data_IF_250706365745
#
_entry.id   IF_250706365745
#
_cell.length_a   1.000
_cell.length_b   1.000
_cell.length_c   1.000
_cell.angle_alpha   90.00
_cell.angle_beta   90.00
_cell.angle_gamma   90.00
#
_symmetry.space_group_name_H-M   'P 1'
#
loop_
_entity.id
_entity.type
_entity.pdbx_description
1 polymer ?
#
# COMPACT_ATOMS: atom_id res chain seq x y z
N UNK A 1 -27.86 -1.17 -8.76
CA UNK A 1 -28.00 -1.31 -7.18
C UNK A 1 -26.26 -2.10 -7.58
N UNK A 2 -25.79 -1.19 -7.58
CA UNK A 2 -24.29 -2.13 -7.92
C UNK A 2 -23.24 -2.57 -6.09
N UNK A 3 -22.59 -3.63 -6.24
CA UNK A 3 -21.81 -4.11 -5.34
C UNK A 3 -21.32 -3.23 -4.37
N UNK A 4 -21.23 -2.00 -4.40
CA UNK A 4 -20.66 -1.18 -3.45
C UNK A 4 -21.93 -1.30 -2.31
N UNK A 5 -23.19 -1.37 -2.23
CA UNK A 5 -24.32 -1.16 -1.41
C UNK A 5 -24.21 -2.12 -0.48
N UNK A 6 -24.01 -3.96 -1.25
CA UNK A 6 -23.48 -5.06 -0.57
C UNK A 6 -22.59 -5.17 0.31
N UNK A 7 -21.30 -4.60 -0.61
CA UNK A 7 -20.11 -4.31 0.57
C UNK A 7 -20.58 -3.53 1.89
N UNK A 8 -21.24 -1.68 1.55
CA UNK A 8 -21.63 -1.27 2.94
C UNK A 8 -22.37 -2.03 3.64
N UNK A 9 -23.58 -2.42 3.28
CA UNK A 9 -24.32 -4.02 4.24
C UNK A 9 -23.51 -4.53 5.08
N UNK A 10 -22.41 -5.42 4.65
CA UNK A 10 -21.44 -6.26 4.85
C UNK A 10 -20.82 -5.23 6.11
N UNK A 11 -20.28 -4.56 5.92
CA UNK A 11 -19.41 -3.61 6.19
C UNK A 11 -20.05 -2.87 7.47
N UNK A 12 -21.45 -2.60 7.86
CA UNK A 12 -22.16 -2.44 8.86
C UNK A 12 -22.61 -3.42 9.61
N UNK A 13 -22.78 -4.54 9.48
CA UNK A 13 -22.81 -5.28 10.28
C UNK A 13 -21.40 -5.77 10.81
N UNK A 14 -20.23 -6.14 9.98
CA UNK A 14 -19.17 -6.10 10.29
C UNK A 14 -18.51 -5.37 11.45
N UNK A 15 -18.67 -3.93 11.65
CA UNK A 15 -18.28 -2.88 12.43
C UNK A 15 -18.96 -3.07 13.99
N UNK A 16 -19.78 -3.68 14.23
CA UNK A 16 -19.86 -4.31 15.47
C UNK A 16 -19.27 -6.09 15.71
N UNK A 17 -19.03 -6.78 14.74
CA UNK A 17 -18.56 -7.79 14.78
C UNK A 17 -16.68 -7.71 15.06
N UNK A 18 -16.19 -6.12 14.17
CA UNK A 18 -14.52 -6.35 14.15
C UNK A 18 -14.83 -5.64 15.80
N UNK A 19 -15.37 -4.82 16.11
CA UNK A 19 -15.10 -4.41 17.59
C UNK A 19 -15.05 -5.21 18.58
N UNK A 20 -16.19 -6.76 18.92
CA UNK A 20 -16.18 -7.31 19.45
C UNK A 20 -14.84 -8.40 19.67
N UNK A 21 -14.85 -8.82 18.05
CA UNK A 21 -13.97 -9.58 17.89
C UNK A 21 -12.14 -9.17 18.62
N UNK A 22 -12.10 -8.05 18.40
CA UNK A 22 -10.72 -6.93 18.85
C UNK A 22 -10.73 -6.56 20.14
N UNK A 23 -12.20 -6.47 20.96
CA UNK A 23 -12.16 -6.45 22.65
C UNK A 23 -11.90 -8.16 23.04
N UNK A 24 -12.40 -8.91 22.42
CA UNK A 24 -12.07 -10.32 22.30
C UNK A 24 -10.80 -10.67 22.30
N UNK A 25 -9.55 -10.02 21.23
CA UNK A 25 -8.52 -10.25 21.04
C UNK A 25 -7.66 -9.39 22.36
N UNK A 26 -8.21 -8.32 22.91
CA UNK A 26 -7.60 -7.13 23.74
C UNK A 26 -7.62 -7.93 25.19
N UNK A 27 -8.73 -8.58 25.49
CA UNK A 27 -9.50 -9.49 26.55
C UNK A 27 -8.66 -11.07 26.67
N UNK A 28 -7.05 -10.87 27.60
CA UNK A 28 -6.39 -11.82 27.82
C UNK A 28 -7.46 -13.36 28.44
N UNK A 29 -8.44 -12.92 29.58
CA UNK A 29 -9.38 -13.97 30.01
C UNK A 29 -10.02 -14.21 29.44
N UNK A 30 -10.76 -14.58 28.09
CA UNK A 30 -11.15 -14.83 26.73
C UNK A 30 -10.44 -16.54 26.52
N UNK A 31 -10.72 -17.40 26.38
CA UNK A 31 -9.89 -18.67 25.75
C UNK A 31 -9.56 -18.02 23.79
N UNK A 32 -8.34 -18.78 24.04
CA UNK A 32 -8.03 -17.73 22.39
C UNK A 32 -8.46 -18.34 21.07
N UNK A 33 -8.39 -17.16 20.65
CA UNK A 33 -9.37 -17.19 19.57
C UNK A 33 -8.74 -18.57 18.43
N UNK A 34 -9.37 -19.10 17.80
CA UNK A 34 -8.58 -20.30 16.41
C UNK A 34 -7.98 -19.35 15.07
N UNK A 35 -6.79 -19.65 14.86
CA UNK A 35 -5.66 -18.74 13.98
C UNK A 35 -6.51 -18.47 12.71
N UNK A 36 -7.51 -19.66 12.37
CA UNK A 36 -7.89 -19.59 11.39
C UNK A 36 -9.15 -18.17 11.29
N UNK A 37 -10.38 -18.32 12.23
CA UNK A 37 -10.66 -16.84 12.60
C UNK A 37 -10.04 -15.72 12.62
N UNK A 38 -8.96 -15.45 13.10
CA UNK A 38 -7.65 -14.64 12.88
C UNK A 38 -7.11 -14.10 11.86
N UNK A 39 -7.21 -15.49 10.83
CA UNK A 39 -6.78 -14.65 9.36
C UNK A 39 -7.46 -14.43 8.40
N UNK A 40 -8.97 -14.97 8.77
CA UNK A 40 -9.89 -14.17 7.75
C UNK A 40 -10.13 -12.50 8.50
N UNK A 41 -9.96 -12.51 9.57
CA UNK A 41 -10.15 -11.38 10.56
C UNK A 41 -9.37 -10.50 9.84
N UNK A 42 -7.77 -10.87 9.69
CA UNK A 42 -6.77 -10.05 9.49
C UNK A 42 -7.49 -10.02 7.99
N UNK A 43 -7.65 -10.29 7.12
CA UNK A 43 -8.09 -10.57 5.96
C UNK A 43 -9.42 -8.54 5.17
N UNK A 44 -10.57 -9.36 6.73
CA UNK A 44 -11.31 -8.35 6.27
C UNK A 44 -10.94 -6.79 6.76
N UNK A 45 -10.31 -6.80 7.97
CA UNK A 45 -9.57 -5.30 7.96
C UNK A 45 -8.77 -4.98 6.92
N UNK A 46 -7.61 -6.10 6.38
CA UNK A 46 -6.62 -4.85 5.53
C UNK A 46 -7.66 -4.74 3.85
N UNK A 47 -9.00 -5.39 3.70
CA UNK A 47 -9.80 -4.70 2.57
C UNK A 47 -10.60 -3.39 3.40
N UNK A 48 -10.74 -3.47 4.78
CA UNK A 48 -11.23 -1.84 5.54
C UNK A 48 -10.45 -0.98 4.96
N UNK A 49 -8.86 -1.36 5.11
CA UNK A 49 -8.02 -0.29 5.40
C UNK A 49 -7.65 0.32 4.20
N UNK A 50 -8.20 -0.33 2.80
CA UNK A 50 -7.72 0.02 1.45
C UNK A 50 -9.23 0.61 1.20
N UNK A 51 -10.13 1.06 1.83
CA UNK A 51 -11.60 1.65 2.32
C UNK A 51 -11.53 2.91 2.31
N UNK A 52 -10.75 3.28 3.89
CA UNK A 52 -10.83 4.23 4.46
C UNK A 52 -10.26 5.01 3.96
N UNK A 53 -10.01 6.01 3.31
CA UNK A 53 -9.16 7.26 2.51
C UNK A 53 -9.16 8.26 3.26
N UNK A 54 -10.01 8.53 4.66
CA UNK A 54 -10.44 10.13 4.93
C UNK A 54 -9.98 10.29 6.57
N UNK A 55 -9.46 9.19 7.36
CA UNK A 55 -9.63 9.41 8.84
C UNK A 55 -8.04 8.89 9.03
N UNK A 56 -6.86 9.88 9.44
CA UNK A 56 -6.06 9.11 9.57
C UNK A 56 -5.39 8.88 10.81
N UNK A 57 -5.79 9.11 12.16
CA UNK A 57 -6.12 8.48 13.59
C UNK A 57 -6.44 7.17 12.89
N UNK A 58 -7.36 6.83 12.60
CA UNK A 58 -8.11 5.76 12.24
C UNK A 58 -7.11 4.66 11.23
N UNK A 59 -6.53 4.78 10.30
CA UNK A 59 -5.41 4.46 9.45
C UNK A 59 -4.30 3.83 10.17
N UNK A 60 -3.82 4.82 11.50
CA UNK A 60 -2.26 4.68 12.17
C UNK A 60 -3.14 3.97 13.23
N UNK A 61 -4.40 3.32 13.94
CA UNK A 61 -4.77 2.44 14.42
C UNK A 61 -4.92 1.20 13.76
N UNK A 62 -5.76 0.94 13.16
CA UNK A 62 -5.83 -0.09 12.08
C UNK A 62 -4.43 -0.82 11.61
N UNK A 63 -3.52 0.23 11.24
CA UNK A 63 -2.51 -0.22 10.84
C UNK A 63 -1.58 -1.10 12.28
N UNK A 64 -1.60 -0.52 13.10
CA UNK A 64 -1.15 -1.02 14.77
C UNK A 64 -1.64 -2.39 14.63
N UNK A 65 -2.84 -2.07 14.56
CA UNK A 65 -3.76 -3.69 14.87
C UNK A 65 -3.17 -4.74 14.39
N UNK A 66 -3.50 -4.23 12.77
CA UNK A 66 -2.68 -5.31 11.90
C UNK A 66 -1.34 -5.62 11.96
N UNK A 67 -0.70 -5.28 12.20
CA UNK A 67 0.90 -5.57 12.81
C UNK A 67 0.67 -6.58 14.07
N UNK A 68 0.05 -6.24 15.07
CA UNK A 68 -0.58 -6.99 16.33
C UNK A 68 -1.10 -8.55 15.58
N UNK A 69 -1.74 -8.26 14.97
CA UNK A 69 -2.46 -9.74 14.51
C UNK A 69 -1.55 -10.63 13.96
N UNK A 70 -0.67 -9.75 12.98
CA UNK A 70 0.05 -10.42 12.15
C UNK A 70 1.38 -11.17 13.08
N UNK A 71 1.83 -10.63 14.02
CA UNK A 71 2.67 -10.99 14.62
C UNK A 71 2.43 -12.22 16.09
N UNK A 72 0.86 -12.41 16.38
CA UNK A 72 -0.03 -13.77 16.52
C UNK A 72 -0.68 -14.76 15.68
N UNK A 73 -0.82 -14.04 14.34
CA UNK A 73 -1.20 -15.56 13.68
C UNK A 73 0.47 -16.06 12.43
N UNK A 74 0.87 -15.07 12.31
CA UNK A 74 2.29 -15.85 11.66
C UNK A 74 1.54 -16.71 10.46
N UNK A 75 0.81 -16.91 9.70
CA UNK A 75 0.36 -18.36 9.09
C UNK A 75 0.54 -17.53 7.51
N UNK A 76 0.84 -19.07 6.89
CA UNK A 76 1.41 -18.76 5.15
C UNK A 76 -0.04 -18.07 4.55
N UNK A 77 -0.99 -18.42 5.44
CA UNK A 77 -2.37 -17.70 4.90
C UNK A 77 -2.49 -16.48 4.65
N UNK A 78 -1.85 -15.55 5.50
CA UNK A 78 -1.99 -14.13 5.43
C UNK A 78 -1.12 -13.43 4.66
N UNK A 79 0.19 -14.56 4.60
CA UNK A 79 1.12 -14.16 3.65
C UNK A 79 1.04 -13.87 2.58
N UNK A 80 0.28 -15.62 1.86
CA UNK A 80 -0.54 -15.69 0.21
C UNK A 80 -1.07 -14.55 -0.08
N UNK A 81 -2.15 -14.20 0.80
CA UNK A 81 -2.95 -13.08 0.69
C UNK A 81 -2.45 -11.82 0.29
N UNK A 82 -1.52 -11.50 1.06
CA UNK A 82 -0.86 -9.98 1.03
C UNK A 82 0.25 -10.52 -0.58
N UNK A 83 0.91 -11.60 -0.74
CA UNK A 83 0.98 -11.99 -2.06
C UNK A 83 -0.22 -12.09 -3.20
N UNK A 84 -0.94 -12.16 -3.37
CA UNK A 84 -2.02 -12.35 -3.89
C UNK A 84 -2.49 -10.75 -4.41
N UNK A 85 -2.39 -9.84 -3.31
CA UNK A 85 -2.51 -8.62 -3.17
C UNK A 85 -1.90 -7.75 -4.24
N UNK A 86 -0.63 -7.91 -4.13
CA UNK A 86 0.69 -7.41 -4.73
C UNK A 86 0.58 -7.87 -6.05
N UNK A 87 0.59 -9.12 -6.56
CA UNK A 87 0.37 -10.03 -7.30
C UNK A 87 -1.23 -8.89 -8.21
N UNK A 88 -2.35 -8.61 -7.88
CA UNK A 88 -3.39 -7.87 -8.13
C UNK A 88 -3.04 -6.70 -9.01
N UNK A 89 -2.15 -5.94 -7.86
CA UNK A 89 -1.43 -4.92 -8.07
C UNK A 89 -0.86 -4.89 -9.41
N UNK A 90 -0.16 -5.92 -9.77
CA UNK A 90 1.01 -6.03 -10.87
C UNK A 90 -0.06 -5.66 -11.92
N UNK A 91 -1.19 -7.14 -12.19
CA UNK A 91 -1.65 -7.06 -13.51
C UNK A 91 -2.32 -5.73 -13.86
N UNK A 92 -3.03 -4.81 -12.45
CA UNK A 92 -3.61 -3.80 -13.07
C UNK A 92 -2.64 -2.49 -13.23
N UNK A 93 -1.25 -2.55 -12.76
CA UNK A 93 -0.12 -1.35 -13.67
C UNK A 93 -0.04 -2.08 -15.02
N UNK A 94 0.61 -3.25 -15.03
CA UNK A 94 0.98 -3.96 -16.42
C UNK A 94 -0.06 -3.89 -17.50
N UNK A 95 -1.60 -4.28 -16.93
CA UNK A 95 -2.41 -3.40 -18.15
C UNK A 95 -2.71 -2.18 -18.01
N UNK A 96 -2.49 -1.33 -17.70
CA UNK A 96 -1.87 0.38 -18.08
C UNK A 96 -1.11 0.63 -18.51
N UNK A 97 0.26 0.11 -18.67
CA UNK A 97 1.68 0.52 -19.23
C UNK A 97 1.31 -0.25 -20.64
N UNK A 98 0.32 -1.31 -20.96
CA UNK A 98 0.30 -1.90 -21.98
C UNK A 98 -0.74 -1.39 -23.17
N UNK A 99 -1.29 -0.52 -21.93
CA UNK A 99 -2.34 0.22 -23.16
C UNK A 99 -1.88 1.27 -23.40
N UNK A 100 -0.32 1.78 -23.14
CA UNK A 100 -0.34 3.22 -23.34
C UNK A 100 -0.59 4.28 -22.71
N UNK A 101 -1.85 3.96 -21.28
CA UNK A 101 -2.30 4.72 -20.42
C UNK A 101 -0.94 5.74 -19.54
N UNK A 102 -0.59 6.38 -19.10
CA UNK A 102 -0.48 7.43 -17.89
C UNK A 102 -0.78 6.18 -16.66
N UNK A 103 0.30 5.81 -16.05
CA UNK A 103 0.01 5.08 -14.92
C UNK A 103 -0.19 5.73 -13.87
N UNK A 104 -2.19 5.86 -13.32
CA UNK A 104 -2.58 6.50 -12.72
C UNK A 104 -2.77 5.52 -11.08
N UNK A 105 -2.39 5.90 -10.40
CA UNK A 105 -1.65 5.23 -9.11
C UNK A 105 -3.38 5.70 -8.33
N UNK A 106 -3.52 4.86 -8.15
CA UNK A 106 -4.97 4.96 -6.96
C UNK A 106 -4.51 5.02 -5.91
N UNK A 107 -5.13 5.66 -4.77
CA UNK A 107 -4.88 5.51 -2.99
C UNK A 107 -4.90 4.74 -2.49
N UNK A 108 -5.47 3.59 -2.71
CA UNK A 108 -5.49 2.30 -2.40
C UNK A 108 -4.26 1.65 -1.93
N UNK A 109 -3.84 1.72 -3.91
CA UNK A 109 -2.14 1.04 -3.53
C UNK A 109 -1.04 1.89 -2.74
N UNK A 110 -0.98 3.42 -3.03
CA UNK A 110 0.08 3.52 -2.01
C UNK A 110 -0.29 3.92 0.16
N UNK A 111 -1.89 3.44 -0.16
CA UNK A 111 -2.25 3.42 1.27
C UNK A 111 -1.27 1.80 1.62
N UNK A 112 -1.66 0.75 1.22
CA UNK A 112 -1.32 -0.84 0.78
C UNK A 112 0.19 -0.99 0.87
N UNK A 113 0.80 -0.26 0.20
CA UNK A 113 2.28 -0.11 -0.09
C UNK A 113 2.90 0.27 1.01
N UNK A 114 2.13 1.46 1.79
CA UNK A 114 2.61 2.35 3.22
C UNK A 114 2.52 1.31 4.19
N UNK A 115 1.30 0.46 4.13
CA UNK A 115 1.45 -0.48 5.15
C UNK A 115 2.02 -1.54 4.97
N UNK A 116 2.38 -2.04 4.04
CA UNK A 116 3.67 -3.15 3.86
C UNK A 116 4.99 -2.88 4.76
N UNK A 117 5.28 -1.21 4.91
CA UNK A 117 6.50 -1.04 5.72
C UNK A 117 6.31 -1.11 6.86
N UNK A 118 5.05 -0.79 7.27
CA UNK A 118 5.11 -1.19 8.75
C UNK A 118 4.42 -2.66 9.16
N UNK A 119 4.35 -3.11 8.35
CA UNK A 119 4.07 -4.85 8.76
C UNK A 119 5.57 -5.66 8.52
N UNK A 120 6.15 -5.31 7.57
CA UNK A 120 7.58 -5.87 7.48
C UNK A 120 9.10 -5.12 7.58
N UNK A 121 9.90 -5.86 8.08
CA UNK A 121 10.78 -4.91 7.56
C UNK A 121 11.40 -4.98 6.53
N UNK A 122 11.94 -3.42 6.12
CA UNK A 122 12.91 -3.02 4.81
C UNK A 122 13.78 -2.89 4.54
N UNK A 123 14.48 -3.24 6.40
CA UNK A 123 16.11 -3.18 6.36
C UNK A 123 16.73 -5.04 5.18
N UNK A 124 15.68 -5.90 5.44
CA UNK A 124 16.61 -7.26 4.75
C UNK A 124 16.67 -7.35 3.25
N UNK A 125 17.78 -7.88 3.24
CA UNK A 125 18.41 -7.95 1.64
C UNK A 125 17.27 -8.56 0.92
N UNK A 126 16.63 -9.69 0.91
CA UNK A 126 15.78 -10.38 0.34
C UNK A 126 14.52 -10.50 1.23
N UNK A 127 13.46 -9.92 1.16
CA UNK A 127 12.13 -10.86 1.34
C UNK A 127 10.89 -10.78 0.70
N UNK A 128 10.49 -11.72 0.60
CA UNK A 128 9.60 -12.22 0.01
C UNK A 128 8.17 -11.56 -0.64
N UNK A 129 7.57 -10.57 0.70
CA UNK A 129 6.63 -9.52 -0.04
C UNK A 129 7.06 -8.17 0.14
N UNK A 130 8.72 -7.92 0.84
CA UNK A 130 8.69 -6.46 0.87
C UNK A 130 9.60 -6.31 -0.57
N UNK A 131 10.28 -7.09 -1.19
CA UNK A 131 11.36 -6.99 -2.32
C UNK A 131 9.86 -6.59 -3.80
N UNK A 132 9.40 -7.46 -3.75
CA UNK A 132 8.64 -7.25 -4.75
C UNK A 132 7.49 -6.27 -4.85
N UNK A 133 7.35 -5.83 -3.44
CA UNK A 133 6.41 -4.40 -3.16
C UNK A 133 7.66 -2.95 -3.78
N UNK A 134 8.75 -3.33 -3.24
CA UNK A 134 9.40 -2.41 -3.85
C UNK A 134 9.29 -1.76 -5.17
N UNK A 135 9.79 -3.15 -6.03
CA UNK A 135 9.80 -3.38 -7.43
C UNK A 135 8.60 -2.41 -8.01
N UNK A 136 7.28 -2.87 -7.14
CA UNK A 136 6.03 -2.35 -7.98
C UNK A 136 5.90 -1.04 -8.12
N UNK A 137 6.51 -0.27 -6.83
CA UNK A 137 6.58 0.89 -6.11
C UNK A 137 7.22 1.71 -7.24
N UNK A 138 8.51 1.14 -7.47
CA UNK A 138 9.78 1.77 -8.96
C UNK A 138 8.67 1.71 -10.32
N UNK A 139 8.27 0.38 -10.77
CA UNK A 139 7.79 0.33 -11.95
C UNK A 139 6.29 1.46 -12.30
N UNK A 140 5.32 1.61 -11.01
CA UNK A 140 4.59 2.37 -10.97
C UNK A 140 5.21 4.13 -11.06
N UNK A 141 6.54 4.17 -10.75
CA UNK A 141 7.00 5.51 -10.59
C UNK A 141 7.58 5.94 -12.02
N UNK A 142 8.02 4.47 -12.46
CA UNK A 142 8.84 5.12 -13.71
C UNK A 142 7.68 5.22 -15.06
N UNK A 143 6.57 4.81 -14.91
CA UNK A 143 5.30 4.85 -15.98
C UNK A 143 4.50 5.92 -15.57
N UNK A 144 4.65 6.48 -14.70
CA UNK A 144 3.88 7.56 -14.04
C UNK A 144 3.88 8.73 -15.22
N UNK A 145 2.82 9.70 -15.47
CA UNK A 145 3.02 10.64 -16.22
C UNK A 145 3.30 12.09 -15.35
N UNK A 146 4.19 13.13 -15.91
CA UNK A 146 4.65 14.40 -15.29
C UNK A 146 4.37 15.10 -16.25
N UNK A 147 2.98 15.51 -16.97
CA UNK A 147 1.91 16.16 -17.54
C UNK A 147 1.37 17.38 -16.61
N UNK A 148 1.16 16.65 -15.77
CA UNK A 148 -0.03 17.73 -14.88
C UNK A 148 0.56 17.56 -13.45
N UNK A 149 0.26 18.56 -12.69
CA UNK A 149 0.72 18.89 -11.64
C UNK A 149 0.24 17.95 -10.29
N UNK A 150 -1.17 17.65 -11.13
CA UNK A 150 -1.44 16.50 -9.89
C UNK A 150 -1.07 15.02 -10.23
N UNK A 151 -0.19 14.81 -11.34
CA UNK A 151 0.80 13.99 -11.64
C UNK A 151 1.61 14.32 -10.53
N UNK A 152 2.26 14.80 -11.40
CA UNK A 152 3.61 15.40 -10.33
C UNK A 152 3.49 15.41 -8.62
N UNK A 153 2.41 16.08 -8.12
CA UNK A 153 2.41 16.08 -6.71
C UNK A 153 2.21 14.28 -5.87
N UNK A 154 1.77 13.67 -7.02
CA UNK A 154 1.27 12.16 -6.65
C UNK A 154 2.83 11.03 -7.37
N UNK A 155 3.29 11.59 -8.06
CA UNK A 155 4.87 11.08 -7.98
C UNK A 155 5.70 11.76 -7.03
N UNK A 156 5.59 13.16 -6.51
CA UNK A 156 6.61 13.68 -5.34
C UNK A 156 6.24 12.66 -4.05
N UNK A 157 4.97 12.22 -4.07
CA UNK A 157 4.40 11.26 -2.68
C UNK A 157 4.83 9.60 -3.04
N UNK A 158 5.25 9.65 -4.18
CA UNK A 158 5.80 7.88 -4.25
C UNK A 158 7.10 8.12 -4.02
N UNK A 159 8.06 8.97 -4.36
CA UNK A 159 9.32 9.30 -4.26
C UNK A 159 9.80 9.65 -2.16
N UNK A 160 8.78 9.93 -2.19
CA UNK A 160 8.68 10.13 -0.28
C UNK A 160 8.74 8.44 0.52
N UNK A 161 7.42 8.09 -0.21
CA UNK A 161 7.36 6.69 0.11
C UNK A 161 8.57 6.01 0.08
N UNK A 162 9.22 5.86 -1.60
CA UNK A 162 10.24 5.13 -1.51
C UNK A 162 11.04 5.27 -0.65
N UNK A 163 11.43 6.66 -0.46
CA UNK A 163 12.82 7.39 0.52
C UNK A 163 12.45 6.64 2.32
N UNK A 164 10.92 6.79 3.10
CA UNK A 164 10.72 5.60 3.91
C UNK A 164 11.15 4.45 3.83
N UNK A 165 11.20 3.74 2.66
CA UNK A 165 12.16 2.28 2.42
C UNK A 165 13.50 2.09 2.72
N UNK A 166 13.55 3.28 1.86
CA UNK A 166 15.10 3.01 1.37
C UNK A 166 15.96 3.85 2.72
N UNK A 167 15.43 4.31 3.47
CA UNK A 167 16.04 5.15 4.31
C UNK A 167 16.73 4.17 5.41
N UNK A 168 16.37 3.11 5.63
CA UNK A 168 16.71 2.16 7.00
C UNK A 168 17.61 1.30 6.20
N UNK A 169 17.78 0.93 4.97
CA UNK A 169 18.62 0.03 4.46
C UNK A 169 19.95 0.58 3.44
N UNK A 170 19.51 2.39 3.67
CA UNK A 170 20.83 2.82 2.39
C UNK A 170 21.03 2.34 1.25
N UNK A 171 19.89 2.00 0.60
CA UNK A 171 20.40 1.17 -0.94
C UNK A 171 19.76 2.81 -2.03
N UNK A 172 20.67 2.50 -3.03
CA UNK A 172 20.34 3.57 -4.67
C UNK A 172 19.42 2.53 -5.03
N UNK A 173 18.29 4.07 -5.60
CA UNK A 173 17.67 3.50 -6.71
C UNK A 173 17.74 4.81 -7.66
N UNK A 174 18.43 4.46 -8.52
CA UNK A 174 18.71 5.77 -9.86
C UNK A 174 17.67 6.24 -10.53
N UNK A 175 16.48 5.81 -10.33
CA UNK A 175 15.18 5.76 -11.20
C UNK A 175 14.37 7.20 -10.51
N UNK A 176 14.52 7.49 -9.33
CA UNK A 176 14.31 8.57 -8.18
C UNK A 176 14.92 9.70 -9.40
N UNK A 177 16.61 9.53 -8.98
CA UNK A 177 17.28 11.14 -9.50
C UNK A 177 17.15 10.91 -10.80
N UNK A 178 16.65 10.22 -11.80
CA UNK A 178 16.58 10.97 -13.54
C UNK A 178 14.97 11.24 -13.03
N UNK A 179 14.12 10.91 -12.32
CA UNK A 179 13.33 11.48 -12.23
C UNK A 179 12.52 13.05 -11.48
N UNK A 180 13.92 13.03 -10.17
CA UNK A 180 13.78 14.43 -9.86
C UNK A 180 14.46 15.61 -10.66
N UNK A 181 15.72 15.04 -11.82
CA UNK A 181 16.19 15.79 -12.68
C UNK A 181 14.90 16.16 -13.57
N UNK A 182 14.14 14.97 -13.67
CA UNK A 182 13.36 15.61 -15.18
C UNK A 182 12.16 16.52 -14.65
N UNK A 183 12.02 16.23 -13.11
CA UNK A 183 10.94 17.51 -12.17
C UNK A 183 11.27 18.60 -12.00
N UNK A 184 13.09 18.67 -12.06
CA UNK A 184 13.73 20.18 -11.91
C UNK A 184 13.46 20.96 -13.10
N UNK A 185 13.90 20.21 -14.33
CA UNK A 185 13.62 20.69 -16.09
C UNK A 185 12.48 20.81 -16.44
N UNK A 186 11.71 20.56 -15.75
CA UNK A 186 9.97 21.26 -16.06
C UNK A 186 10.04 21.91 -15.57
N UNK A 187 10.69 22.27 -13.98
CA UNK A 187 10.27 23.86 -13.43
C UNK A 187 11.47 24.80 -13.56
N UNK A 188 12.23 24.23 -14.32
CA UNK A 188 12.89 25.26 -15.01
C UNK A 188 12.74 25.86 -16.43
N UNK A 189 11.89 26.88 -16.99
CA UNK A 189 11.87 26.79 -18.13
C UNK A 189 13.43 27.59 -18.78
N UNK A 190 13.98 26.00 -19.50
CA UNK A 190 14.78 27.11 -20.46
C UNK A 190 14.16 27.62 -21.12
N UNK A 191 14.57 28.87 -21.51
CA UNK A 191 14.33 29.78 -22.61
C UNK A 191 15.20 29.44 -23.82
N UNK A 192 14.53 28.48 -24.65
CA UNK A 192 14.42 28.17 -26.32
C UNK A 192 15.49 29.14 -26.77
N UNK A 193 16.66 29.67 -26.79
CA UNK A 193 17.71 30.06 -27.45
C UNK A 193 17.85 29.89 -28.65
N UNK A 194 16.99 30.91 -29.76
CA UNK A 194 16.54 30.84 -31.12
C UNK A 194 18.15 30.60 -31.59
N UNK A 195 18.19 29.48 -31.99
CA UNK A 195 19.90 29.51 -32.90
C UNK A 195 19.21 28.48 -34.23
#
# INVERSE_FOLDING_TARGET
PSDIDKLQTRLSDDKNTLSTIWKRINDKRLPPIPKSVLSNYFDVLLDYYETITSNKILLNQIGKNLLYLLQLVNNEQTKSNILNRLKQYHVILNEQIENDKFCQVDLSFILFLKLITHLYPTSDFLHPITTPAITLLVQAINHSSLKSLGSCRQVLFLIDLVKQWISRSHRYVPEIIVLLIKLIQLSCPIEKSQY
#
